data_IF_547554563196
#
_entry.id   IF_547554563196
#
_cell.length_a   1.000
_cell.length_b   1.000
_cell.length_c   1.000
_cell.angle_alpha   90.00
_cell.angle_beta   90.00
_cell.angle_gamma   90.00
#
_symmetry.space_group_name_H-M   'P 1'
#
loop_
_entity.id
_entity.type
_entity.pdbx_description
1 polymer ?
#
# COMPACT_ATOMS: atom_id res chain seq x y z
N UNK A 1 4.85 22.51 3.30
CA UNK A 1 4.89 23.49 2.13
C UNK A 1 5.28 22.64 0.79
N UNK A 2 6.99 22.16 0.96
CA UNK A 2 7.62 22.26 0.25
C UNK A 2 7.37 20.62 -0.88
N UNK A 3 6.14 19.93 0.40
CA UNK A 3 5.60 18.73 -0.42
C UNK A 3 3.90 19.20 -1.27
N UNK A 4 3.43 20.12 -1.39
CA UNK A 4 2.58 20.71 -2.11
C UNK A 4 2.80 21.33 -3.33
N UNK A 5 4.14 21.68 -3.55
CA UNK A 5 4.74 22.22 -4.92
C UNK A 5 5.30 21.18 -5.17
N UNK A 6 5.29 19.86 -5.01
CA UNK A 6 5.61 18.60 -5.93
C UNK A 6 4.36 18.26 -6.84
N UNK A 7 3.38 17.85 -5.67
CA UNK A 7 2.28 17.48 -6.14
C UNK A 7 1.50 18.52 -7.38
N UNK A 8 1.52 19.75 -7.44
CA UNK A 8 1.00 20.76 -8.12
C UNK A 8 1.89 21.08 -9.28
N UNK A 9 3.04 20.67 -9.54
CA UNK A 9 3.97 20.43 -10.93
C UNK A 9 3.44 19.04 -11.43
N UNK A 10 3.09 18.45 -10.65
CA UNK A 10 2.51 16.49 -10.89
C UNK A 10 0.98 16.78 -12.33
N UNK A 11 0.25 17.24 -11.11
CA UNK A 11 -0.82 17.74 -11.70
C UNK A 11 -0.80 18.54 -13.15
N UNK A 12 -0.04 20.08 -13.03
CA UNK A 12 0.02 20.73 -14.34
C UNK A 12 1.17 19.62 -15.21
N UNK A 13 1.64 18.87 -15.18
CA UNK A 13 2.51 17.99 -16.05
C UNK A 13 1.39 16.97 -16.66
N UNK A 14 0.49 16.41 -16.08
CA UNK A 14 -0.67 15.73 -16.17
C UNK A 14 -1.92 16.54 -17.24
N UNK A 15 -1.98 17.64 -16.92
CA UNK A 15 -3.13 18.57 -17.43
C UNK A 15 -2.22 18.81 -18.76
N UNK A 16 -1.08 19.00 -19.48
CA UNK A 16 -0.48 19.44 -20.35
C UNK A 16 -0.38 17.86 -21.45
N UNK A 17 -0.85 16.49 -20.57
CA UNK A 17 -1.33 15.52 -22.05
C UNK A 17 -2.32 15.84 -22.48
N UNK A 18 -2.26 14.90 -23.71
CA UNK A 18 -3.62 15.18 -24.51
C UNK A 18 -4.87 14.20 -23.54
N UNK A 19 -6.12 14.36 -24.09
CA UNK A 19 -6.96 13.47 -23.49
C UNK A 19 -6.32 11.50 -23.39
N UNK A 20 -5.95 11.36 -24.54
CA UNK A 20 -5.97 10.09 -24.68
C UNK A 20 -4.63 9.41 -23.90
N UNK A 21 -3.66 10.52 -23.76
CA UNK A 21 -2.75 9.92 -22.70
C UNK A 21 -2.70 10.07 -21.27
N UNK A 22 -4.03 11.14 -20.94
CA UNK A 22 -4.10 11.19 -19.53
C UNK A 22 -4.67 9.71 -19.54
N UNK A 23 -6.08 9.21 -19.95
CA UNK A 23 -7.01 8.35 -19.70
C UNK A 23 -5.74 6.79 -19.87
N UNK A 24 -4.48 7.15 -21.06
CA UNK A 24 -3.94 5.66 -20.33
C UNK A 24 -3.13 5.97 -19.26
N UNK A 25 -2.34 7.44 -18.65
CA UNK A 25 -2.14 7.71 -17.74
C UNK A 25 -2.58 6.89 -16.58
N UNK A 26 -4.03 7.12 -16.45
CA UNK A 26 -4.77 6.62 -15.31
C UNK A 26 -4.87 5.15 -15.38
N UNK A 27 -5.50 4.58 -16.28
CA UNK A 27 -5.52 3.06 -16.28
C UNK A 27 -4.07 2.59 -15.54
N UNK A 28 -2.68 3.22 -16.20
CA UNK A 28 -1.84 2.58 -16.08
C UNK A 28 -1.02 2.76 -14.25
N UNK A 29 -1.64 4.20 -13.89
CA UNK A 29 -1.45 4.62 -12.09
C UNK A 29 -2.42 3.18 -11.49
N UNK A 30 -3.51 3.31 -12.06
CA UNK A 30 -4.53 2.29 -11.45
C UNK A 30 -4.17 0.89 -11.32
N UNK A 31 -3.37 0.12 -12.55
CA UNK A 31 -2.69 -0.77 -12.52
C UNK A 31 -1.54 -1.16 -11.90
N UNK A 32 -0.67 -0.35 -11.50
CA UNK A 32 0.41 -0.44 -11.08
C UNK A 32 -0.14 -0.32 -9.53
N UNK A 33 -0.86 0.70 -8.98
CA UNK A 33 -1.11 0.58 -7.40
C UNK A 33 -1.88 -0.93 -7.27
N UNK A 34 -2.37 -1.72 -7.92
CA UNK A 34 -3.22 -2.77 -7.47
C UNK A 34 -1.50 -4.05 -7.24
N UNK A 35 -0.73 -3.63 -8.77
CA UNK A 35 0.26 -4.38 -8.25
C UNK A 35 1.01 -4.30 -7.47
N UNK A 36 1.29 -2.87 -6.70
CA UNK A 36 2.24 -2.88 -5.85
C UNK A 36 1.15 -3.45 -4.43
N UNK A 37 -0.08 -3.11 -4.39
CA UNK A 37 -0.51 -3.91 -3.40
C UNK A 37 -0.08 -5.39 -3.39
N UNK A 38 -0.24 -6.39 -4.25
CA UNK A 38 -0.27 -7.52 -3.91
C UNK A 38 1.02 -7.99 -3.90
N UNK A 39 2.13 -6.96 -4.39
CA UNK A 39 3.53 -7.10 -4.25
C UNK A 39 3.33 -7.45 -2.14
N UNK A 40 3.13 -6.82 -1.56
CA UNK A 40 3.37 -6.38 -0.58
C UNK A 40 2.43 -7.36 0.11
N UNK A 41 0.98 -7.78 -0.29
CA UNK A 41 0.39 -8.77 0.38
C UNK A 41 1.02 -10.27 0.22
N UNK A 42 2.02 -10.17 -0.65
CA UNK A 42 2.59 -11.56 -0.90
C UNK A 42 4.06 -11.35 0.13
N UNK A 43 4.35 -10.43 -0.02
CA UNK A 43 5.58 -10.07 1.04
C UNK A 43 5.46 -10.12 2.72
N UNK A 44 3.99 -10.06 3.13
CA UNK A 44 3.67 -10.08 4.22
C UNK A 44 3.60 -11.56 4.23
N UNK A 45 2.81 -12.24 3.39
CA UNK A 45 2.58 -13.81 3.63
C UNK A 45 3.81 -14.59 3.44
N UNK A 46 4.59 -14.04 2.92
CA UNK A 46 6.34 -14.83 3.32
C UNK A 46 6.90 -14.36 4.44
N UNK A 47 6.86 -12.90 4.99
CA UNK A 47 7.08 -13.16 6.20
C UNK A 47 6.15 -13.90 7.55
N UNK A 48 5.17 -14.10 7.57
CA UNK A 48 4.47 -14.63 8.06
C UNK A 48 4.79 -16.74 8.32
N UNK A 49 4.86 -16.68 7.14
CA UNK A 49 5.08 -18.02 7.13
C UNK A 49 6.59 -18.54 7.86
N UNK A 50 7.47 -17.48 7.04
CA UNK A 50 8.51 -18.09 7.85
C UNK A 50 8.47 -17.74 9.77
N UNK A 51 8.10 -16.70 9.98
CA UNK A 51 7.56 -16.88 11.54
C UNK A 51 7.17 -18.00 12.18
N UNK A 52 6.04 -18.51 11.31
CA UNK A 52 5.39 -19.84 11.72
C UNK A 52 6.20 -20.82 11.69
N UNK A 53 7.11 -21.02 10.91
CA UNK A 53 8.60 -21.96 10.46
C UNK A 53 9.32 -21.90 11.52
N UNK A 54 10.07 -20.76 12.05
CA UNK A 54 11.26 -20.22 13.07
C UNK A 54 10.17 -20.18 14.60
N UNK A 55 9.18 -20.50 14.15
CA UNK A 55 7.86 -20.94 15.78
C UNK A 55 7.93 -19.20 16.32
N UNK A 56 8.21 -17.95 15.57
CA UNK A 56 8.19 -16.81 16.32
C UNK A 56 6.83 -15.88 15.73
N UNK A 57 5.77 -16.79 15.51
CA UNK A 57 4.52 -16.29 14.97
C UNK A 57 3.86 -16.55 15.90
N UNK A 58 3.00 -14.97 16.09
CA UNK A 58 2.03 -14.72 17.45
C UNK A 58 0.93 -15.58 17.02
N UNK A 59 0.45 -16.58 17.63
CA UNK A 59 -0.28 -17.74 17.50
C UNK A 59 -1.58 -17.26 19.14
N UNK A 60 -2.69 -17.00 18.35
CA UNK A 60 -3.71 -16.71 19.70
C UNK A 60 -4.81 -15.99 19.17
N UNK A 61 -6.06 -16.19 20.03
CA UNK A 61 -7.45 -15.93 19.66
C UNK A 61 -7.56 -14.68 18.95
N UNK A 62 -8.60 -14.30 18.36
CA UNK A 62 -9.39 -13.37 17.87
C UNK A 62 -9.23 -11.87 18.97
N UNK A 63 -9.62 -12.18 20.40
CA UNK A 63 -9.41 -11.07 21.01
C UNK A 63 -8.32 -10.66 21.37
N UNK A 64 -7.29 -11.40 21.24
CA UNK A 64 -6.21 -11.03 21.85
C UNK A 64 -5.13 -10.67 20.22
N UNK A 65 -5.96 -10.62 19.47
CA UNK A 65 -5.52 -10.05 17.95
C UNK A 65 -6.28 -8.53 18.08
N UNK A 66 -7.06 -8.63 18.37
CA UNK A 66 -7.95 -7.37 18.17
C UNK A 66 -7.84 -6.51 19.80
N UNK A 67 -7.08 -6.89 20.72
CA UNK A 67 -6.40 -6.30 21.57
C UNK A 67 -4.88 -5.95 21.11
N UNK A 68 -4.21 -6.35 20.11
CA UNK A 68 -2.80 -6.14 20.14
C UNK A 68 -3.03 -4.76 18.85
N UNK A 69 -4.19 -4.58 17.67
CA UNK A 69 -4.52 -3.98 16.48
C UNK A 69 -4.83 -2.62 17.31
N UNK A 70 -5.83 -2.62 18.73
CA UNK A 70 -6.18 -1.73 18.87
C UNK A 70 -6.42 -1.25 20.21
N UNK A 71 -5.22 -1.56 20.76
CA UNK A 71 -5.26 -1.62 22.66
C UNK A 71 -4.40 -0.43 22.94
N UNK A 72 -3.82 -0.03 22.23
CA UNK A 72 -2.76 1.29 22.30
C UNK A 72 -3.20 2.60 21.81
N UNK A 73 -4.38 2.75 22.25
CA UNK A 73 -4.85 4.55 22.34
C UNK A 73 -5.11 5.08 23.64
N UNK A 74 -3.97 5.33 24.60
CA UNK A 74 -3.74 6.47 25.15
C UNK A 74 -3.29 7.48 24.70
#
# INVERSE_FOLDING_TARGET
>A
MQQTYKLQAVIESVEALSEEEQDMLFDLIHKRRIAHRRQQIAQRARDITEAIQNGTAKIGTVDELVADLFGDEE
#
